data_IF_661810430589
#
_entry.id   IF_661810430589
#
_cell.length_a   1.000
_cell.length_b   1.000
_cell.length_c   1.000
_cell.angle_alpha   90.00
_cell.angle_beta   90.00
_cell.angle_gamma   90.00
#
_symmetry.space_group_name_H-M   'P 1'
#
loop_
_entity.id
_entity.type
_entity.pdbx_description
1 polymer ?
#
# COMPACT_ATOMS: atom_id res chain seq x y z
N UNK A 1 0.35 -19.35 -4.04
CA UNK A 1 1.41 -18.70 -4.37
C UNK A 1 1.00 -17.27 -4.53
N UNK A 2 1.83 -16.19 -4.62
CA UNK A 2 1.79 -15.11 -4.99
C UNK A 2 1.29 -14.69 -6.47
N UNK A 3 0.38 -14.08 -7.10
CA UNK A 3 0.63 -13.47 -8.47
C UNK A 3 0.84 -11.82 -8.70
N UNK A 4 0.19 -11.18 -7.87
CA UNK A 4 0.31 -10.06 -8.37
C UNK A 4 -0.53 -8.73 -7.13
N UNK A 5 0.43 -7.78 -6.92
CA UNK A 5 -0.11 -6.82 -6.38
C UNK A 5 0.13 -5.18 -6.99
N UNK A 6 -1.01 -4.53 -8.06
CA UNK A 6 -0.68 -3.35 -8.71
C UNK A 6 -0.30 -2.46 -7.50
N UNK A 7 0.94 -1.73 -8.42
CA UNK A 7 1.33 -0.38 -7.20
C UNK A 7 0.51 0.62 -7.29
N UNK A 8 -0.30 1.26 -6.11
CA UNK A 8 -0.85 2.45 -5.93
C UNK A 8 -0.36 3.67 -5.70
N UNK A 9 -0.63 4.37 -6.43
CA UNK A 9 -0.36 5.95 -6.09
C UNK A 9 -1.10 6.35 -5.36
N UNK A 10 0.48 6.82 -4.39
CA UNK A 10 -0.14 8.07 -3.06
C UNK A 10 -0.99 8.97 -3.36
N UNK A 11 -1.96 9.62 -2.59
CA UNK A 11 -3.10 10.70 -2.98
C UNK A 11 -3.33 11.55 -1.84
N UNK A 12 -2.47 12.45 -1.23
CA UNK A 12 -2.85 13.26 -0.26
C UNK A 12 -4.64 13.00 0.34
N UNK A 13 -5.35 13.38 -1.24
CA UNK A 13 -6.78 13.14 -0.29
C UNK A 13 -7.56 11.99 0.18
N UNK A 14 -6.58 10.74 0.19
CA UNK A 14 -7.09 10.08 0.85
C UNK A 14 -7.83 10.30 2.33
N UNK A 15 -8.96 9.81 2.83
CA UNK A 15 -9.51 10.32 4.06
C UNK A 15 -10.14 11.87 4.07
N UNK A 16 -10.12 12.23 3.18
CA UNK A 16 -11.38 13.38 2.83
C UNK A 16 -12.20 13.51 1.88
N UNK A 17 -13.42 14.31 1.71
CA UNK A 17 -14.24 14.42 0.85
C UNK A 17 -14.39 15.29 -0.32
N UNK A 18 -14.32 14.82 -1.15
CA UNK A 18 -14.58 15.91 -2.69
C UNK A 18 -15.50 16.90 -2.27
N UNK A 19 -16.76 16.31 -1.57
CA UNK A 19 -17.54 17.71 -1.44
C UNK A 19 -18.61 16.99 -0.15
N UNK A 20 -19.45 17.84 0.42
CA UNK A 20 -20.51 17.50 1.14
C UNK A 20 -21.09 16.28 1.36
N UNK A 21 -21.31 16.15 -0.15
CA UNK A 21 -22.48 14.76 -0.23
C UNK A 21 -21.94 13.45 -0.94
N UNK A 22 -20.07 13.55 -0.40
CA UNK A 22 -19.69 12.23 -1.07
C UNK A 22 -19.16 11.49 0.21
N UNK A 23 -18.41 10.40 -0.03
CA UNK A 23 -17.48 9.42 1.19
C UNK A 23 -16.46 9.83 1.18
N UNK A 24 -15.58 9.87 2.07
CA UNK A 24 -14.68 10.28 2.08
C UNK A 24 -13.63 9.24 1.09
N UNK A 25 -13.01 9.89 0.83
CA UNK A 25 -12.08 8.75 -0.86
C UNK A 25 -10.82 7.91 -0.20
N UNK A 26 -10.48 6.88 -0.72
CA UNK A 26 -9.94 6.15 -0.03
C UNK A 26 -9.26 5.06 -1.20
N UNK A 27 -8.17 4.40 -0.79
CA UNK A 27 -7.33 3.88 -1.85
C UNK A 27 -8.36 2.46 -2.01
N UNK A 28 -7.85 1.89 -3.18
CA UNK A 28 -8.55 0.47 -3.50
C UNK A 28 -7.17 -0.44 -3.94
N UNK A 29 -6.66 -0.99 -3.04
CA UNK A 29 -5.69 -2.30 -3.10
C UNK A 29 -6.21 -3.04 -3.79
N UNK A 30 -5.71 -4.18 -4.78
CA UNK A 30 -6.17 -5.15 -5.47
C UNK A 30 -5.28 -6.37 -5.40
N UNK A 31 -4.88 -6.98 -4.95
CA UNK A 31 -3.84 -8.15 -4.55
C UNK A 31 -4.62 -9.78 -5.09
N UNK A 32 -3.54 -10.46 -5.79
CA UNK A 32 -3.90 -11.40 -6.01
C UNK A 32 -3.35 -12.61 -5.90
N UNK A 33 -3.79 -13.78 -5.56
CA UNK A 33 -3.21 -15.08 -5.09
C UNK A 33 -3.85 -16.44 -5.79
N UNK A 34 -2.78 -17.33 -5.68
CA UNK A 34 -3.46 -19.03 -6.19
C UNK A 34 -3.37 -19.64 -4.80
N UNK A 35 -4.66 -20.01 -4.72
CA UNK A 35 -4.60 -20.91 -3.17
C UNK A 35 -4.85 -22.49 -4.15
N UNK A 36 -4.12 -23.70 -3.13
CA UNK A 36 -4.41 -25.03 -4.00
C UNK A 36 -5.86 -25.49 -3.50
N UNK A 37 -6.44 -24.93 -2.45
CA UNK A 37 -7.67 -25.54 -1.52
C UNK A 37 -8.66 -24.74 -1.22
N UNK A 38 -9.55 -24.68 -0.75
CA UNK A 38 -10.99 -23.67 -0.42
C UNK A 38 -10.18 -23.75 1.16
N UNK A 39 -10.54 -22.65 2.03
CA UNK A 39 -10.03 -22.25 3.38
C UNK A 39 -9.70 -20.78 3.62
N UNK A 40 -9.65 -20.27 5.02
CA UNK A 40 -8.83 -19.43 5.05
C UNK A 40 -7.84 -18.98 4.60
N UNK A 41 -6.95 -17.86 4.30
CA UNK A 41 -5.85 -17.44 3.81
C UNK A 41 -5.44 -16.36 4.33
N UNK A 42 -4.67 -15.99 5.17
CA UNK A 42 -3.98 -14.87 6.09
C UNK A 42 -3.18 -14.42 5.54
N UNK A 43 -3.78 -13.04 5.55
CA UNK A 43 -2.75 -11.85 4.15
C UNK A 43 -2.36 -10.83 5.58
N UNK A 44 -0.52 -10.30 5.26
CA UNK A 44 -0.39 -9.76 6.03
C UNK A 44 0.37 -9.00 5.37
N UNK A 45 0.56 -7.76 5.72
CA UNK A 45 1.34 -6.44 5.25
C UNK A 45 2.39 -5.93 6.21
N UNK A 46 3.47 -5.96 5.56
CA UNK A 46 4.63 -5.66 6.51
C UNK A 46 5.19 -5.35 5.84
N UNK A 47 6.31 -3.65 7.01
CA UNK A 47 6.79 -2.50 6.63
C UNK A 47 8.19 -3.12 6.04
N UNK A 48 8.76 -2.57 5.21
CA UNK A 48 10.72 -2.24 4.72
C UNK A 48 11.09 -2.93 5.83
N UNK A 49 11.27 -2.31 7.11
CA UNK A 49 11.77 -3.08 8.29
C UNK A 49 11.55 -3.95 9.32
N UNK A 50 10.16 -4.68 8.81
CA UNK A 50 9.51 -5.89 8.98
C UNK A 50 8.38 -5.75 10.15
N UNK A 51 8.06 -4.54 9.93
CA UNK A 51 7.13 -4.57 11.25
C UNK A 51 5.49 -4.92 10.92
N UNK A 52 4.83 -5.37 11.13
CA UNK A 52 3.44 -6.12 11.02
C UNK A 52 2.44 -4.76 11.22
N UNK A 53 2.40 -4.37 9.75
CA UNK A 53 0.98 -3.15 9.69
C UNK A 53 -0.19 -3.79 9.39
N UNK A 54 -0.89 -4.77 8.84
CA UNK A 54 -1.98 -4.72 8.83
C UNK A 54 -2.19 -6.57 8.39
N UNK A 55 -3.23 -7.46 9.37
CA UNK A 55 -3.69 -8.61 9.06
C UNK A 55 -5.03 -8.68 8.54
N UNK A 56 -5.17 -9.03 7.55
CA UNK A 56 -6.66 -9.69 7.25
C UNK A 56 -7.22 -11.35 6.74
N UNK A 57 -7.99 -11.74 6.79
CA UNK A 57 -8.03 -13.20 6.39
C UNK A 57 -9.11 -12.90 5.35
N UNK A 58 -8.85 -13.81 4.45
CA UNK A 58 -9.93 -13.89 3.01
C UNK A 58 -10.13 -15.33 2.88
N UNK A 59 -11.64 -15.57 2.78
CA UNK A 59 -12.20 -17.11 2.37
C UNK A 59 -11.95 -17.19 0.94
N UNK A 60 -10.94 -17.88 0.82
CA UNK A 60 -10.29 -18.52 -0.35
C UNK A 60 -10.69 -19.54 -0.82
N UNK A 61 -11.08 -19.44 -2.24
CA UNK A 61 -11.64 -20.80 -3.21
C UNK A 61 -10.06 -21.52 -3.71
N UNK A 62 -10.67 -22.65 -4.36
CA UNK A 62 -9.47 -23.02 -4.98
C UNK A 62 -8.97 -22.55 -6.22
N UNK A 63 -7.86 -22.32 -6.94
CA UNK A 63 -7.59 -21.70 -7.87
C UNK A 63 -7.20 -20.15 -7.64
N UNK A 64 -7.26 -19.10 -8.36
CA UNK A 64 -6.94 -17.71 -8.14
C UNK A 64 -8.19 -16.76 -7.18
N UNK A 65 -7.37 -16.33 -6.54
CA UNK A 65 -8.36 -15.39 -5.60
C UNK A 65 -8.25 -13.66 -5.22
N UNK A 66 -8.49 -12.88 -5.52
CA UNK A 66 -8.36 -11.70 -5.45
C UNK A 66 -9.06 -10.69 -4.49
N UNK A 67 -8.05 -10.22 -3.53
CA UNK A 67 -8.97 -9.07 -1.98
C UNK A 67 -8.30 -8.09 -2.98
N UNK A 68 -9.50 -7.24 -2.07
CA UNK A 68 -9.17 -5.62 -1.62
C UNK A 68 -8.84 -5.45 -0.55
N UNK A 69 -7.99 -4.06 -0.42
CA UNK A 69 -7.57 -3.46 1.04
C UNK A 69 -7.88 -2.15 0.90
N UNK A 70 -8.01 -1.13 1.70
CA UNK A 70 -8.53 0.36 1.75
C UNK A 70 -6.88 0.56 2.24
N UNK A 71 -6.09 -0.09 2.50
CA UNK A 71 -4.54 0.20 3.26
C UNK A 71 -4.73 1.57 4.68
N UNK A 72 -5.75 1.31 4.91
CA UNK A 72 -6.03 1.95 6.32
C UNK A 72 -5.12 1.18 7.73
N UNK A 73 -4.74 1.96 8.60
CA UNK A 73 -4.06 1.93 9.67
C UNK A 73 -4.66 2.04 11.06
N UNK A 74 -4.36 1.18 11.74
CA UNK A 74 -4.36 1.75 13.46
C UNK A 74 -3.91 2.98 14.15
N UNK A 75 -3.62 3.63 14.67
CA UNK A 75 -3.27 4.67 15.52
C UNK A 75 -1.84 4.31 15.69
N UNK A 76 -2.05 3.03 16.54
CA UNK A 76 -0.61 2.37 17.29
C UNK A 76 0.25 2.28 16.13
N UNK A 77 -0.29 1.51 14.88
CA UNK A 77 0.45 1.11 13.57
C UNK A 77 0.80 2.18 13.01
N UNK A 78 -0.01 2.83 12.89
CA UNK A 78 0.61 4.17 12.13
C UNK A 78 1.41 4.91 12.62
N UNK A 79 1.95 5.13 14.01
CA UNK A 79 2.79 5.38 14.98
C UNK A 79 4.49 5.16 14.82
N UNK A 80 4.19 3.53 14.61
CA UNK A 80 5.26 2.51 14.41
C UNK A 80 5.89 2.51 13.14
N UNK A 81 5.21 2.85 12.02
CA UNK A 81 5.26 3.27 10.53
C UNK A 81 5.65 4.67 10.43
N UNK A 82 5.71 5.63 11.41
CA UNK A 82 5.76 7.22 11.34
C UNK A 82 7.26 6.78 11.46
N UNK A 83 7.50 6.42 12.98
CA UNK A 83 8.83 6.21 13.22
C UNK A 83 9.88 5.78 12.60
N UNK A 84 10.06 4.69 11.90
CA UNK A 84 10.36 4.06 10.32
C UNK A 84 10.51 4.77 9.76
N UNK A 85 9.78 5.68 8.92
CA UNK A 85 10.06 6.54 7.99
C UNK A 85 10.84 7.64 8.52
N UNK A 86 10.53 7.97 9.81
CA UNK A 86 11.84 9.50 9.97
C UNK A 86 13.35 8.63 10.22
N UNK A 87 13.25 7.46 10.40
CA UNK A 87 14.70 7.24 10.37
C UNK A 87 15.36 6.54 8.92
N UNK A 88 14.22 6.46 8.28
CA UNK A 88 14.96 5.54 7.08
C UNK A 88 14.95 7.11 5.73
N UNK A 89 14.24 8.47 6.25
CA UNK A 89 14.50 9.09 5.18
C UNK A 89 15.07 10.75 5.79
N UNK A 90 15.71 10.29 7.52
CA UNK A 90 16.61 11.43 8.05
C UNK A 90 15.52 12.48 7.97
N UNK A 91 14.28 12.29 8.46
CA UNK A 91 13.35 13.53 8.46
C UNK A 91 12.21 13.04 9.67
N UNK A 92 13.01 14.35 11.03
CA UNK A 92 12.54 13.98 12.23
C UNK A 92 11.30 15.02 12.03
N UNK A 93 10.85 15.44 11.09
CA UNK A 93 9.37 16.14 10.79
C UNK A 93 8.47 15.53 10.19
N UNK A 94 8.43 14.18 9.73
CA UNK A 94 7.83 12.99 9.27
C UNK A 94 6.87 13.28 10.28
N UNK A 95 5.37 13.13 9.68
CA UNK A 95 4.47 12.79 10.57
C UNK A 95 3.15 12.18 9.51
N UNK A 96 2.23 11.14 9.86
CA UNK A 96 1.58 10.60 9.10
C UNK A 96 0.11 10.61 9.70
N UNK A 97 -0.46 11.93 9.30
CA UNK A 97 -1.70 12.53 9.48
C UNK A 97 -2.80 11.66 9.18
N UNK A 98 -3.50 11.85 10.11
CA UNK A 98 -4.89 11.21 9.62
C UNK A 98 -5.72 11.52 8.83
N UNK A 99 -6.75 10.92 7.95
CA UNK A 99 -7.31 11.40 6.78
C UNK A 99 -8.31 12.57 8.05
N UNK A 100 -8.60 13.66 6.99
CA UNK A 100 -9.81 15.03 7.50
C UNK A 100 -10.79 14.75 7.86
N UNK A 101 -11.04 13.75 6.84
CA UNK A 101 -12.80 13.49 7.75
C UNK A 101 -12.94 12.23 7.72
N UNK A 102 -12.30 11.49 7.58
CA UNK A 102 -12.85 9.79 7.88
C UNK A 102 -12.05 9.51 9.86
N UNK A 103 -10.71 10.39 9.61
CA UNK A 103 -9.97 9.69 11.31
C UNK A 103 -9.03 8.57 10.46
N UNK A 104 -9.02 8.38 9.60
CA UNK A 104 -8.36 6.71 9.41
C UNK A 104 -6.93 6.98 9.20
N UNK A 105 -5.88 6.79 9.25
CA UNK A 105 -4.66 6.52 9.18
C UNK A 105 -4.35 5.79 7.55
N UNK A 106 -3.63 6.24 6.37
CA UNK A 106 -3.11 5.41 5.40
C UNK A 106 -1.94 5.29 5.17
N UNK A 107 -1.45 3.97 4.39
CA UNK A 107 -0.07 3.90 4.14
C UNK A 107 0.13 4.54 3.28
N UNK A 108 1.67 5.20 3.77
CA UNK A 108 2.74 6.13 2.96
C UNK A 108 3.42 5.47 1.69
N UNK A 109 4.28 6.49 0.67
CA UNK A 109 4.63 6.21 0.01
C UNK A 109 5.76 5.03 0.26
N UNK A 110 6.38 3.85 -0.27
CA UNK A 110 7.34 2.78 0.38
C UNK A 110 7.20 1.87 -0.28
N UNK A 111 7.93 0.51 0.06
CA UNK A 111 7.69 -0.67 -0.40
C UNK A 111 7.37 -1.47 0.81
N UNK A 112 6.39 -2.76 0.66
CA UNK A 112 5.51 -3.32 1.74
C UNK A 112 6.26 -5.04 1.24
N UNK A 113 5.86 -5.42 1.83
CA UNK A 113 5.73 -6.97 1.91
C UNK A 113 4.48 -7.62 2.14
N UNK A 114 4.02 -8.23 1.04
CA UNK A 114 2.50 -9.17 1.53
C UNK A 114 3.39 -10.56 2.03
N UNK A 115 2.75 -11.33 2.85
CA UNK A 115 2.51 -12.86 3.13
C UNK A 115 1.29 -12.98 3.34
N UNK A 116 1.32 -14.24 2.19
CA UNK A 116 -0.40 -14.98 2.29
C UNK A 116 0.58 -16.78 2.58
N UNK A 117 -0.94 -16.90 3.64
CA UNK A 117 -0.65 -18.17 4.41
C UNK A 117 -2.26 -18.81 4.34
N UNK A 118 -1.94 -19.52 3.60
CA UNK A 118 -3.21 -20.91 3.60
C UNK A 118 -3.96 -21.40 5.10
N UNK A 119 -4.53 -22.12 4.71
CA UNK A 119 -5.15 -22.93 5.53
C UNK A 119 -3.94 -24.11 6.49
N UNK A 120 -3.27 -24.47 5.01
CA UNK A 120 -2.30 -25.65 5.29
C UNK A 120 -1.22 -25.13 6.11
N UNK A 121 -0.53 -23.76 6.37
CA UNK A 121 -0.01 -23.43 6.92
C UNK A 121 1.09 -23.00 5.86
N UNK A 122 1.26 -23.12 4.29
CA UNK A 122 2.00 -22.65 3.51
C UNK A 122 2.54 -21.35 3.08
N UNK A 123 3.30 -20.68 3.18
CA UNK A 123 3.20 -19.35 3.03
C UNK A 123 4.11 -18.34 2.00
N UNK A 124 3.85 -17.60 1.20
CA UNK A 124 4.47 -17.00 0.23
C UNK A 124 4.41 -15.73 0.23
N UNK A 125 5.31 -14.90 -0.53
CA UNK A 125 5.71 -13.54 0.30
C UNK A 125 5.31 -12.54 -1.36
N UNK A 126 5.09 -11.30 -1.08
CA UNK A 126 5.13 -10.76 -2.73
C UNK A 126 5.33 -9.08 -2.38
N UNK A 127 5.84 -8.36 -3.33
CA UNK A 127 6.23 -7.16 -3.06
C UNK A 127 4.89 -6.40 -3.30
N UNK A 128 4.73 -5.02 -2.69
CA UNK A 128 3.82 -3.88 -2.71
C UNK A 128 3.83 -3.09 -2.61
N UNK A 129 4.36 -2.03 -3.71
CA UNK A 129 4.54 -0.67 -3.96
C UNK A 129 3.25 0.36 -3.58
N UNK A 130 3.47 1.57 -2.58
CA UNK A 130 2.84 2.56 -2.76
C UNK A 130 3.80 3.62 -3.17
N UNK A 131 3.49 4.25 -4.33
CA UNK A 131 4.15 4.98 -5.11
C UNK A 131 4.12 6.30 -4.97
N UNK A 132 5.32 7.41 -5.00
CA UNK A 132 5.10 8.89 -4.58
C UNK A 132 4.88 9.46 -5.90
N UNK A 133 4.24 10.27 -6.59
CA UNK A 133 3.93 10.83 -7.81
C UNK A 133 4.64 11.79 -8.12
N UNK A 134 5.57 12.72 -6.76
CA UNK A 134 5.80 13.49 -6.27
C UNK A 134 7.33 13.42 -6.95
N UNK A 135 7.67 12.39 -6.38
CA UNK A 135 9.65 11.58 -6.70
C UNK A 135 9.24 11.32 -7.88
N UNK A 136 8.38 10.58 -8.44
CA UNK A 136 8.14 10.48 -10.10
C UNK A 136 8.16 11.45 -10.91
N UNK A 137 7.94 12.18 -10.22
CA UNK A 137 7.87 13.37 -11.38
C UNK A 137 8.79 14.05 -11.51
N UNK A 138 9.73 14.39 -10.41
CA UNK A 138 10.83 14.71 -10.69
C UNK A 138 11.82 13.95 -11.32
N UNK A 139 12.04 12.80 -10.94
CA UNK A 139 12.18 11.86 -12.08
C UNK A 139 12.38 11.43 -13.25
N UNK A 140 11.44 12.44 -13.44
CA UNK A 140 11.04 11.72 -14.82
C UNK A 140 11.30 12.96 -16.35
N UNK A 141 12.15 13.71 -15.61
CA UNK A 141 12.75 14.45 -16.72
C UNK A 141 13.36 14.06 -17.28
N UNK A 142 13.76 13.58 -17.65
CA UNK A 142 13.78 13.88 -19.09
C UNK A 142 13.86 13.33 -19.74
N UNK A 143 13.24 13.68 -20.03
CA UNK A 143 12.71 13.74 -19.97
C UNK A 143 12.66 13.99 -21.53
N UNK A 144 13.17 14.22 -21.73
CA UNK A 144 13.20 13.99 -22.46
C UNK A 144 12.93 14.30 -23.14
N UNK A 145 12.53 13.92 -23.29
CA UNK A 145 12.26 13.91 -24.08
C UNK A 145 12.08 14.52 -24.44
N UNK A 146 12.50 14.91 -23.91
CA UNK A 146 11.92 15.20 -24.07
C UNK A 146 11.93 16.07 -24.71
N UNK A 147 13.06 16.26 -25.27
CA UNK A 147 12.96 16.58 -25.37
C UNK A 147 13.52 16.81 -26.58
N UNK A 148 13.69 16.99 -26.56
CA UNK A 148 14.06 17.14 -27.11
C UNK A 148 14.32 18.02 -28.18
N UNK A 149 14.55 17.58 -28.38
CA UNK A 149 14.94 17.79 -28.47
C UNK A 149 14.77 18.61 -28.78
N UNK A 150 14.74 18.63 -29.06
CA UNK A 150 15.53 19.33 -29.38
C UNK A 150 15.22 19.40 -29.95
N UNK A 151 15.13 19.29 -30.26
CA UNK A 151 15.15 19.77 -30.65
C UNK A 151 15.60 20.28 -30.72
N UNK A 152 15.58 20.23 -30.69
CA UNK A 152 15.28 19.81 -30.94
C UNK A 152 15.32 20.57 -30.97
#
# INVERSE_FOLDING_TARGET
AFLHAEPVNYQASWGKRPDEFSDPSAPSAAWAYFAQSSGTTRIRLISKAGVLLKEVSDSAEAGVNYVTNDLSLDGATAKKLEAECRKSKKDAAFRILPGKDDGKYYLVPGDYKLTFTDANGHSVEGKFEVKDPSAKKESGVPDPESVGPPGK
#
